data_IF_195915151816
#
_entry.id   IF_195915151816
#
_cell.length_a   1.000
_cell.length_b   1.000
_cell.length_c   1.000
_cell.angle_alpha   90.00
_cell.angle_beta   90.00
_cell.angle_gamma   90.00
#
_symmetry.space_group_name_H-M   'P 1'
#
loop_
_entity.id
_entity.type
_entity.pdbx_description
1 polymer ?
#
# COMPACT_ATOMS: atom_id res chain seq x y z
N UNK A 1 -3.49 8.99 17.41
CA UNK A 1 -2.63 8.47 15.67
C UNK A 1 -1.78 8.19 15.87
N UNK A 2 -1.73 7.38 14.81
CA UNK A 2 -0.14 6.26 14.59
C UNK A 2 0.65 6.48 14.78
N UNK A 3 1.66 6.15 15.77
CA UNK A 3 3.13 6.21 16.28
C UNK A 3 2.94 7.47 17.58
N UNK A 4 1.73 8.19 17.90
CA UNK A 4 1.74 9.52 18.63
C UNK A 4 2.56 9.24 19.95
N UNK A 5 2.11 8.15 20.81
CA UNK A 5 3.31 7.81 22.29
C UNK A 5 4.88 7.66 21.73
N UNK A 6 4.84 6.68 20.35
CA UNK A 6 6.61 6.99 19.56
C UNK A 6 7.16 7.96 19.28
N UNK A 7 6.39 9.32 18.51
CA UNK A 7 6.84 10.45 18.60
C UNK A 7 7.08 11.08 20.03
N UNK A 8 6.20 11.01 21.09
CA UNK A 8 6.17 11.79 22.22
C UNK A 8 7.37 11.42 23.21
N UNK A 9 7.98 9.97 23.13
CA UNK A 9 8.81 9.51 24.03
C UNK A 9 9.98 9.07 22.90
N UNK A 10 10.26 9.59 22.47
CA UNK A 10 11.86 8.52 21.23
C UNK A 10 12.30 10.03 20.23
N UNK A 11 13.62 10.32 20.48
CA UNK A 11 13.73 11.85 19.56
C UNK A 11 14.10 11.33 18.25
N UNK A 12 14.38 9.77 18.12
CA UNK A 12 14.58 9.44 16.66
C UNK A 12 13.32 9.19 15.98
N UNK A 13 12.30 8.75 16.48
CA UNK A 13 10.50 9.18 16.02
C UNK A 13 10.50 10.10 15.48
N UNK A 14 10.89 11.92 16.30
CA UNK A 14 10.43 13.21 16.04
C UNK A 14 11.43 13.74 15.14
N UNK A 15 12.77 12.78 15.07
CA UNK A 15 14.04 13.61 13.72
C UNK A 15 13.11 12.91 12.34
N UNK A 16 13.25 11.58 12.54
CA UNK A 16 12.34 11.04 11.16
C UNK A 16 11.19 11.76 10.59
N UNK A 17 10.28 12.08 11.84
CA UNK A 17 8.90 12.79 11.53
C UNK A 17 8.88 14.19 10.81
N UNK A 18 9.74 14.95 11.17
CA UNK A 18 10.73 16.36 10.87
C UNK A 18 11.29 15.92 9.87
N UNK A 19 11.99 15.28 9.48
CA UNK A 19 12.67 15.41 8.09
C UNK A 19 11.75 14.71 7.20
N UNK A 20 10.92 14.01 7.23
CA UNK A 20 9.57 13.67 6.32
C UNK A 20 8.86 14.58 6.19
N UNK A 21 8.64 15.50 6.62
CA UNK A 21 7.74 17.17 6.49
C UNK A 21 8.99 17.88 5.44
N UNK A 22 10.45 17.90 5.65
CA UNK A 22 11.30 18.79 4.95
C UNK A 22 10.91 17.82 3.70
N UNK A 23 11.60 16.50 3.54
CA UNK A 23 11.45 16.06 1.94
C UNK A 23 10.90 16.08 1.35
N UNK A 24 9.19 16.18 2.13
CA UNK A 24 7.86 15.78 1.27
C UNK A 24 7.29 17.41 1.03
N UNK A 25 7.55 18.41 1.61
CA UNK A 25 7.09 19.51 2.21
C UNK A 25 6.14 19.57 1.92
N UNK A 26 5.53 18.87 3.30
CA UNK A 26 4.20 18.75 3.37
C UNK A 26 4.38 18.42 4.77
N UNK A 27 3.09 18.80 6.00
CA UNK A 27 3.09 18.41 7.55
C UNK A 27 2.95 16.85 7.44
N UNK A 28 3.07 16.29 7.11
CA UNK A 28 2.58 14.64 7.28
C UNK A 28 2.95 14.26 8.11
N UNK A 29 3.51 14.67 9.07
CA UNK A 29 3.91 14.08 10.50
C UNK A 29 2.33 15.48 11.19
N UNK A 30 2.13 15.92 11.15
CA UNK A 30 0.75 16.82 12.16
C UNK A 30 -0.47 15.79 11.49
N UNK A 31 -0.57 15.29 10.28
CA UNK A 31 -1.20 14.39 9.45
C UNK A 31 -1.61 13.46 9.91
N UNK A 32 -0.73 12.62 10.51
CA UNK A 32 -0.34 11.29 11.08
C UNK A 32 -0.57 11.96 12.35
N UNK A 33 -0.51 12.78 13.04
CA UNK A 33 -0.55 12.53 14.81
C UNK A 33 -2.39 13.27 14.70
N UNK A 34 -2.90 14.36 13.99
CA UNK A 34 -3.75 14.72 14.26
C UNK A 34 -5.13 14.66 13.49
N UNK A 35 -4.07 14.13 12.47
CA UNK A 35 -5.46 13.97 11.01
C UNK A 35 -5.49 15.31 10.53
N UNK A 36 -6.64 15.22 9.70
CA UNK A 36 -8.21 14.72 9.39
C UNK A 36 -7.39 13.35 9.05
N UNK A 37 -8.58 12.78 9.45
CA UNK A 37 -9.03 11.18 8.73
C UNK A 37 -9.04 10.81 7.75
N UNK A 38 -9.93 11.58 7.27
CA UNK A 38 -10.32 11.85 5.64
C UNK A 38 -9.03 12.11 4.39
N UNK A 39 -8.10 13.75 5.16
CA UNK A 39 -7.33 13.31 4.35
C UNK A 39 -6.08 12.34 4.40
N UNK A 40 -5.94 11.91 5.68
CA UNK A 40 -4.51 10.24 5.65
C UNK A 40 -4.74 9.63 5.03
N UNK A 41 -6.37 8.93 5.20
CA UNK A 41 -6.56 8.07 4.46
C UNK A 41 -6.38 8.11 2.65
N UNK A 42 -6.37 9.28 2.25
CA UNK A 42 -6.04 9.38 0.70
C UNK A 42 -4.96 8.47 0.67
N UNK A 43 -5.01 8.15 -0.64
CA UNK A 43 -3.87 6.77 -0.62
C UNK A 43 -2.10 7.84 -1.12
N UNK A 44 -2.36 9.15 -1.69
CA UNK A 44 -0.82 9.89 -1.53
C UNK A 44 -0.41 10.02 -0.54
N UNK A 45 -0.99 10.22 0.87
CA UNK A 45 -0.70 9.98 2.05
C UNK A 45 -0.47 9.11 2.64
N UNK A 46 -1.77 8.24 2.39
CA UNK A 46 -1.60 7.14 3.31
C UNK A 46 -0.29 6.05 3.31
N UNK A 47 0.30 6.21 1.76
CA UNK A 47 1.12 5.32 1.53
C UNK A 47 2.68 5.98 2.49
N UNK A 48 3.01 7.36 2.45
CA UNK A 48 4.37 7.93 3.12
C UNK A 48 4.17 7.75 4.75
N UNK A 49 2.47 7.76 4.97
CA UNK A 49 2.71 7.56 6.47
C UNK A 49 3.19 6.26 7.48
N UNK A 50 2.17 5.47 6.58
CA UNK A 50 2.46 3.80 6.65
C UNK A 50 4.02 3.77 6.63
N UNK A 51 4.50 3.98 5.45
CA UNK A 51 6.62 3.83 5.78
C UNK A 51 7.03 4.58 6.91
N UNK A 52 6.36 6.20 6.84
CA UNK A 52 7.28 6.42 7.86
C UNK A 52 6.92 5.81 9.13
N UNK A 53 6.03 5.35 10.11
CA UNK A 53 5.85 4.75 10.84
C UNK A 53 6.63 3.62 11.25
N UNK A 54 6.22 2.63 10.00
CA UNK A 54 6.92 1.46 10.27
C UNK A 54 8.54 1.53 10.08
N UNK A 55 9.05 2.69 9.19
CA UNK A 55 10.97 2.80 9.15
C UNK A 55 11.06 3.38 10.69
N UNK A 56 10.15 3.91 11.57
CA UNK A 56 10.79 4.75 12.39
C UNK A 56 10.88 3.83 13.40
N UNK A 57 9.55 2.62 13.74
CA UNK A 57 9.59 1.66 14.34
C UNK A 57 10.98 0.56 13.87
N UNK A 58 11.43 0.59 13.32
CA UNK A 58 12.58 -0.22 12.99
C UNK A 58 13.60 0.36 13.00
N UNK A 59 13.86 1.94 13.01
CA UNK A 59 14.85 2.23 13.94
C UNK A 59 15.10 2.31 14.85
N UNK A 60 14.08 2.72 15.66
CA UNK A 60 14.02 3.20 17.07
C UNK A 60 14.20 1.57 17.83
N UNK A 61 13.72 -0.16 16.62
CA UNK A 61 14.25 -1.22 17.55
C UNK A 61 15.63 -1.51 17.51
N UNK A 62 16.57 -0.59 16.20
CA UNK A 62 17.63 -1.29 16.06
C UNK A 62 18.52 0.05 17.03
N UNK A 63 18.39 0.87 17.32
CA UNK A 63 18.75 1.71 17.86
C UNK A 63 18.78 2.16 19.96
N UNK A 64 17.61 2.41 19.72
CA UNK A 64 16.93 2.70 20.87
C UNK A 64 17.23 1.42 22.10
N UNK A 65 17.06 0.34 21.10
CA UNK A 65 16.63 -1.20 22.11
C UNK A 65 17.92 -2.12 21.64
N UNK A 66 19.00 -1.68 20.72
CA UNK A 66 20.04 -2.69 20.33
C UNK A 66 19.92 -3.76 19.57
N UNK A 67 18.48 -4.13 19.20
CA UNK A 67 18.46 -5.37 18.28
C UNK A 67 19.03 -5.36 17.28
N UNK A 68 19.81 -6.10 16.70
CA UNK A 68 20.85 -6.18 15.14
C UNK A 68 19.84 -6.63 14.51
N UNK A 69 19.12 -5.92 14.20
CA UNK A 69 17.69 -6.43 13.18
C UNK A 69 18.89 -6.57 11.61
N UNK A 70 20.07 -6.88 11.47
CA UNK A 70 21.10 -7.09 9.93
C UNK A 70 20.98 -8.87 10.20
N UNK A 71 20.47 -9.25 11.43
CA UNK A 71 20.55 -10.87 11.28
C UNK A 71 19.48 -11.46 10.86
N UNK A 72 18.18 -10.57 10.45
CA UNK A 72 17.05 -11.33 9.88
C UNK A 72 17.68 -11.73 8.03
N UNK A 73 16.91 -12.98 7.91
CA UNK A 73 17.26 -13.54 6.95
C UNK A 73 16.73 -12.91 5.45
N UNK A 74 15.25 -12.17 6.32
CA UNK A 74 14.81 -11.59 4.58
C UNK A 74 13.95 -10.33 5.49
N UNK A 75 13.54 -9.36 4.35
CA UNK A 75 12.87 -8.12 4.75
C UNK A 75 11.50 -8.59 3.67
N UNK A 76 10.45 -8.31 3.70
CA UNK A 76 9.56 -8.51 2.82
C UNK A 76 7.93 -7.69 3.41
N UNK A 77 7.60 -7.20 2.16
CA UNK A 77 6.27 -6.01 1.86
C UNK A 77 5.44 -6.44 1.35
N UNK A 78 3.80 -6.00 1.87
CA UNK A 78 2.94 -6.23 1.49
C UNK A 78 2.53 -4.72 0.60
N UNK A 79 2.37 -4.94 -1.19
CA UNK A 79 2.18 -3.50 -2.19
C UNK A 79 3.30 -2.24 -1.29
N UNK A 80 3.01 -1.60 -0.37
CA UNK A 80 3.83 -0.18 -0.06
C UNK A 80 4.68 -0.84 0.64
N UNK A 81 4.67 -2.12 1.59
CA UNK A 81 5.26 -2.27 2.52
C UNK A 81 6.61 -2.65 1.62
N UNK A 82 6.65 -3.32 0.52
CA UNK A 82 7.69 -3.68 -0.64
C UNK A 82 8.76 -2.40 0.04
N UNK A 83 8.23 -1.65 -0.34
CA UNK A 83 9.22 -0.01 -0.27
C UNK A 83 10.16 0.01 0.98
N UNK A 84 9.15 0.01 2.16
CA UNK A 84 9.44 -0.12 3.44
C UNK A 84 10.79 -1.68 3.66
N UNK A 85 10.36 -2.51 2.90
CA UNK A 85 11.57 -3.57 3.01
C UNK A 85 12.56 -3.64 2.31
N UNK A 86 13.03 -2.69 1.36
CA UNK A 86 13.64 -1.91 0.38
C UNK A 86 14.71 -0.64 1.24
N UNK A 87 13.80 0.17 2.20
CA UNK A 87 14.54 1.31 2.65
C UNK A 87 14.95 -0.02 4.54
N UNK A 88 14.58 -0.83 5.24
CA UNK A 88 15.06 -1.38 5.67
C UNK A 88 16.42 -2.39 5.48
N UNK A 89 16.34 -2.54 4.12
CA UNK A 89 17.16 -3.33 3.84
C UNK A 89 18.74 -2.60 3.40
N UNK A 90 18.13 -0.86 3.46
CA UNK A 90 19.50 0.10 3.05
C UNK A 90 19.53 -0.12 1.43
N UNK A 91 18.45 -0.75 0.43
CA UNK A 91 18.36 -0.52 -0.70
C UNK A 91 18.42 0.79 -1.25
N UNK A 92 17.81 0.92 -0.69
CA UNK A 92 16.86 2.61 -1.12
C UNK A 92 16.81 2.86 0.71
N UNK A 93 17.17 4.81 -0.03
CA UNK A 93 17.48 5.63 1.27
C UNK A 93 15.91 6.15 1.66
N UNK A 94 15.81 6.70 2.69
CA UNK A 94 14.82 6.80 3.36
C UNK A 94 14.08 8.09 2.21
N UNK A 95 14.93 9.46 2.09
CA UNK A 95 14.16 9.83 1.29
C UNK A 95 13.70 10.00 -0.10
N UNK A 96 14.24 8.86 -0.69
CA UNK A 96 13.65 8.88 -2.51
C UNK A 96 12.28 7.66 -2.28
N UNK A 97 12.90 6.90 -1.06
CA UNK A 97 11.36 6.23 -0.73
C UNK A 97 10.29 6.91 -0.12
N UNK A 98 10.16 8.13 0.78
CA UNK A 98 9.25 8.97 0.67
C UNK A 98 8.71 9.49 -0.59
N UNK A 99 9.25 9.82 -1.49
CA UNK A 99 9.05 10.58 -2.46
C UNK A 99 8.53 9.60 -3.23
N UNK A 100 9.18 8.33 -3.63
CA UNK A 100 8.61 7.10 -4.47
C UNK A 100 6.99 7.18 -4.13
N UNK A 101 6.78 7.15 -2.73
CA UNK A 101 5.35 6.40 -2.36
C UNK A 101 4.41 7.47 -1.93
N UNK A 102 4.84 8.81 -2.09
CA UNK A 102 3.77 9.82 -2.31
C UNK A 102 3.58 10.43 -3.93
N UNK A 103 4.68 9.77 -5.01
CA UNK A 103 4.44 9.86 -6.12
C UNK A 103 3.02 8.59 -6.56
N UNK A 104 3.58 7.08 -5.84
CA UNK A 104 3.02 6.01 -6.02
C UNK A 104 1.48 6.03 -6.12
N UNK A 105 1.29 6.62 -4.59
CA UNK A 105 -0.35 7.42 -4.54
C UNK A 105 -0.64 8.02 -4.97
N UNK A 106 -0.18 9.15 -5.57
CA UNK A 106 -0.84 10.11 -5.90
C UNK A 106 -0.75 9.16 -7.57
N UNK A 107 -0.51 8.74 -8.15
CA UNK A 107 -0.19 8.11 -9.51
C UNK A 107 -1.77 7.27 -9.21
N UNK A 108 -1.54 6.35 -8.36
CA UNK A 108 -2.77 5.32 -8.60
C UNK A 108 -4.24 6.22 -8.11
N UNK A 109 -4.39 6.95 -7.07
CA UNK A 109 -5.15 7.65 -6.90
C UNK A 109 -5.82 8.56 -8.23
N UNK A 110 -4.62 8.61 -9.02
CA UNK A 110 -5.53 9.69 -10.85
C UNK A 110 -5.70 8.76 -11.59
N UNK A 111 -5.52 7.09 -11.94
CA UNK A 111 -5.56 6.47 -12.58
C UNK A 111 -7.19 6.20 -12.93
N UNK A 112 -7.58 6.32 -12.07
CA UNK A 112 -9.10 6.27 -12.53
C UNK A 112 -9.82 7.18 -12.05
N UNK A 113 -11.00 8.04 -12.37
CA UNK A 113 -11.67 8.88 -11.51
C UNK A 113 -12.35 8.22 -10.49
N UNK A 114 -12.21 9.47 -9.45
CA UNK A 114 -12.97 8.60 -8.06
C UNK A 114 -14.47 8.38 -7.93
N UNK A 115 -14.38 7.37 -7.48
CA UNK A 115 -16.00 6.68 -7.16
C UNK A 115 -16.05 5.61 -8.40
N UNK A 116 -15.05 5.86 -9.66
CA UNK A 116 -15.46 4.80 -10.64
C UNK A 116 -14.84 3.31 -10.45
N UNK A 117 -13.69 3.56 -9.41
CA UNK A 117 -13.44 2.03 -8.92
C UNK A 117 -13.05 1.59 -8.34
N UNK A 118 -12.55 0.25 -7.51
CA UNK A 118 -12.97 0.21 -6.13
C UNK A 118 -12.17 -1.36 -5.71
N UNK A 119 -12.45 -1.86 -5.12
CA UNK A 119 -12.34 -3.56 -4.47
C UNK A 119 -13.28 -4.20 -3.57
N UNK A 120 -13.27 -5.25 -3.58
CA UNK A 120 -13.95 -6.18 -2.58
C UNK A 120 -12.70 -7.21 -2.09
N UNK A 121 -12.72 -7.87 -1.16
CA UNK A 121 -12.46 -8.54 -0.25
C UNK A 121 -13.79 -10.13 -0.47
N UNK A 122 -13.02 -11.13 -0.75
CA UNK A 122 -13.69 -12.47 -1.21
C UNK A 122 -13.24 -13.19 0.42
N UNK A 123 -13.92 -14.02 1.29
CA UNK A 123 -13.96 -14.46 2.51
C UNK A 123 -14.30 -16.04 2.00
N UNK A 124 -13.69 -17.02 2.47
CA UNK A 124 -14.16 -18.28 2.14
C UNK A 124 -13.77 -19.29 0.90
N UNK A 125 -12.83 -18.24 -0.54
CA UNK A 125 -12.68 -19.31 -1.43
C UNK A 125 -11.43 -19.25 -1.42
N UNK A 126 -11.17 -19.84 -3.04
CA UNK A 126 -9.70 -20.21 -3.44
C UNK A 126 -10.19 -19.17 -4.89
N UNK A 127 -8.31 -19.12 -5.34
CA UNK A 127 -8.06 -18.31 -6.19
C UNK A 127 -8.38 -19.03 -7.16
N UNK A 128 -8.67 -20.55 -7.65
CA UNK A 128 -9.10 -21.38 -9.33
C UNK A 128 -10.61 -20.73 -9.41
N UNK A 129 -11.74 -20.76 -7.72
CA UNK A 129 -13.05 -20.73 -8.21
C UNK A 129 -13.23 -19.07 -8.99
N UNK A 130 -12.66 -18.24 -8.17
CA UNK A 130 -13.38 -16.71 -8.53
C UNK A 130 -12.29 -16.76 -9.77
N UNK A 131 -11.35 -17.03 -10.29
CA UNK A 131 -11.04 -16.89 -11.47
C UNK A 131 -11.55 -17.34 -12.94
N UNK A 132 -12.67 -18.93 -12.20
CA UNK A 132 -13.61 -19.81 -12.86
C UNK A 132 -14.99 -18.77 -13.04
N UNK A 133 -15.36 -18.18 -11.97
CA UNK A 133 -16.66 -17.08 -11.97
C UNK A 133 -16.54 -15.77 -12.73
N UNK A 134 -15.16 -15.29 -12.84
CA UNK A 134 -15.16 -13.70 -13.51
C UNK A 134 -14.61 -14.40 -14.94
N UNK A 135 -14.08 -15.30 -15.29
CA UNK A 135 -13.90 -15.96 -16.97
C UNK A 135 -14.74 -16.20 -17.27
N UNK A 136 -16.03 -17.01 -17.01
CA UNK A 136 -16.81 -17.27 -17.58
C UNK A 136 -18.18 -16.10 -17.80
N UNK A 137 -17.84 -15.07 -16.94
CA UNK A 137 -18.72 -13.82 -16.95
C UNK A 137 -17.85 -12.66 -17.68
N UNK A 138 -16.68 -13.02 -18.38
CA UNK A 138 -15.70 -11.72 -18.65
C UNK A 138 -16.43 -10.81 -19.68
N UNK A 139 -17.86 -11.35 -20.73
CA UNK A 139 -18.60 -10.19 -21.33
C UNK A 139 -19.69 -9.38 -20.38
N UNK A 140 -19.41 -9.65 -19.09
CA UNK A 140 -20.48 -8.92 -18.45
C UNK A 140 -19.90 -7.93 -17.85
N UNK A 141 -18.71 -8.20 -16.83
CA UNK A 141 -17.69 -6.77 -16.60
C UNK A 141 -16.45 -7.68 -16.75
N UNK A 142 -15.51 -6.98 -16.33
CA UNK A 142 -14.41 -6.41 -16.37
C UNK A 142 -14.07 -6.61 -14.69
N UNK A 143 -13.17 -7.86 -14.10
CA UNK A 143 -12.99 -7.57 -12.57
C UNK A 143 -11.04 -8.62 -12.59
N UNK A 144 -10.39 -8.61 -11.71
CA UNK A 144 -9.01 -8.62 -11.63
C UNK A 144 -8.89 -9.14 -10.45
N UNK A 145 -7.96 -10.43 -9.47
CA UNK A 145 -7.79 -10.77 -8.48
C UNK A 145 -6.35 -9.76 -8.22
N UNK A 146 -6.47 -9.06 -7.36
CA UNK A 146 -5.47 -7.47 -7.06
C UNK A 146 -4.67 -8.45 -5.89
N UNK A 147 -5.03 -9.31 -4.98
CA UNK A 147 -4.19 -9.76 -3.85
C UNK A 147 -4.89 -11.28 -3.46
N UNK A 148 -4.04 -12.14 -3.31
CA UNK A 148 -4.05 -13.40 -2.62
C UNK A 148 -3.38 -13.60 -1.73
N UNK A 149 -4.20 -12.89 -0.21
CA UNK A 149 -3.89 -12.91 1.25
C UNK A 149 -3.56 -13.90 2.10
N UNK A 150 -4.09 -15.08 1.93
CA UNK A 150 -3.90 -16.01 2.78
C UNK A 150 -5.28 -17.09 2.01
N UNK A 151 -5.48 -18.40 2.45
CA UNK A 151 -6.22 -19.19 2.06
C UNK A 151 -7.41 -18.42 2.51
N UNK A 152 -8.22 -18.47 1.83
CA UNK A 152 -9.88 -18.45 1.87
C UNK A 152 -9.75 -16.97 1.78
N UNK A 153 -8.85 -16.28 1.43
CA UNK A 153 -9.53 -14.77 1.60
C UNK A 153 -8.13 -13.86 0.18
N UNK A 154 -9.11 -13.01 -0.70
CA UNK A 154 -8.64 -12.66 -1.75
C UNK A 154 -8.85 -11.42 -1.41
N UNK A 155 -8.34 -10.46 -2.58
CA UNK A 155 -9.32 -8.93 -2.92
C UNK A 155 -9.58 -9.05 -4.88
N UNK A 156 -10.42 -8.65 -4.61
CA UNK A 156 -10.90 -8.40 -6.21
C UNK A 156 -11.00 -6.72 -6.84
N UNK A 157 -9.88 -6.40 -7.70
CA UNK A 157 -10.42 -4.77 -8.35
C UNK A 157 -11.05 -4.88 -9.45
N UNK A 158 -11.31 -3.77 -9.52
CA UNK A 158 -12.53 -3.21 -11.17
C UNK A 158 -12.90 -2.09 -11.07
N UNK A 159 -13.29 -1.63 -11.95
CA UNK A 159 -14.78 -0.82 -12.03
C UNK A 159 -15.57 -1.04 -11.22
N UNK A 160 -16.62 0.19 -10.38
CA UNK A 160 -17.72 0.13 -9.48
C UNK A 160 -18.56 -1.11 -9.76
N UNK A 161 -18.74 -0.35 -10.99
CA UNK A 161 -20.05 -1.20 -11.95
C UNK A 161 -19.94 -3.04 -12.03
N UNK A 162 -18.48 -2.81 -12.35
CA UNK A 162 -17.87 -4.61 -12.23
C UNK A 162 -18.10 -5.51 -11.38
N UNK A 163 -17.62 -4.51 -10.13
CA UNK A 163 -17.68 -5.22 -9.04
C UNK A 163 -18.87 -5.57 -8.32
N UNK A 164 -19.92 -5.15 -8.78
CA UNK A 164 -21.16 -5.02 -8.25
C UNK A 164 -21.55 -6.35 -8.97
N UNK A 165 -21.44 -6.47 -10.31
CA UNK A 165 -22.01 -7.53 -11.01
C UNK A 165 -21.53 -8.78 -10.60
N UNK A 166 -20.26 -9.05 -10.17
CA UNK A 166 -19.36 -9.75 -10.05
C UNK A 166 -20.09 -10.13 -8.40
N UNK A 167 -20.21 -9.23 -7.46
CA UNK A 167 -20.87 -9.48 -6.33
C UNK A 167 -22.09 -10.60 -6.15
N UNK A 168 -22.96 -10.13 -7.31
CA UNK A 168 -23.82 -10.82 -7.63
C UNK A 168 -23.95 -11.71 -7.66
N UNK A 169 -22.84 -12.48 -8.74
CA UNK A 169 -23.04 -13.76 -9.03
C UNK A 169 -21.89 -14.39 -7.52
N UNK A 170 -21.06 -13.53 -7.06
CA UNK A 170 -20.53 -14.52 -6.24
C UNK A 170 -21.59 -15.06 -5.00
N UNK A 171 -22.39 -13.88 -4.79
CA UNK A 171 -24.05 -14.56 -3.87
C UNK A 171 -24.48 -15.32 -4.21
N UNK A 172 -24.88 -15.47 -5.35
CA UNK A 172 -25.35 -16.78 -6.49
C UNK A 172 -24.77 -18.33 -5.96
N UNK A 173 -23.38 -18.08 -5.91
CA UNK A 173 -22.50 -18.87 -5.60
C UNK A 173 -22.26 -19.52 -3.59
N UNK A 174 -23.03 -18.70 -3.44
CA UNK A 174 -22.76 -18.80 -1.69
C UNK A 174 -21.22 -18.26 -1.22
N UNK A 175 -21.20 -17.25 -2.21
CA UNK A 175 -19.35 -17.05 -1.35
C UNK A 175 -19.56 -15.06 -1.02
N UNK A 176 -18.64 -15.23 0.14
CA UNK A 176 -19.06 -14.13 0.83
C UNK A 176 -18.04 -12.96 0.39
N UNK A 177 -18.69 -11.87 -0.09
CA UNK A 177 -17.81 -10.18 -0.20
C UNK A 177 -18.20 -8.88 0.24
N UNK A 178 -17.32 -8.63 0.58
CA UNK A 178 -17.40 -7.34 1.14
C UNK A 178 -16.72 -5.97 0.43
N UNK A 179 -17.43 -4.72 0.10
CA UNK A 179 -16.73 -3.76 -0.37
C UNK A 179 -15.91 -2.69 0.52
N UNK A 180 -14.46 -2.43 0.07
CA UNK A 180 -13.52 -2.33 0.68
C UNK A 180 -13.62 -0.85 1.09
N UNK A 181 -12.82 0.26 1.90
CA UNK A 181 -13.69 1.47 2.10
C UNK A 181 -12.33 2.36 1.43
N UNK A 182 -12.01 1.89 0.05
CA UNK A 182 -11.11 2.08 -1.09
C UNK A 182 -11.49 2.49 -2.35
N UNK A 183 -10.89 3.95 -2.81
CA UNK A 183 -11.91 4.84 -4.28
C UNK A 183 -11.15 4.61 -5.37
N UNK A 184 -9.72 3.42 -5.46
CA UNK A 184 -9.45 3.35 -6.46
C UNK A 184 -9.04 1.50 -7.08
N UNK A 185 -9.13 1.20 -7.70
CA UNK A 185 -9.07 -0.22 -8.15
C UNK A 185 -7.28 -0.87 -7.99
N UNK A 186 -6.83 -0.93 -6.97
CA UNK A 186 -5.23 -1.24 -6.83
C UNK A 186 -4.84 -2.36 -7.45
N UNK A 187 -3.78 -2.65 -7.76
CA UNK A 187 -3.56 -3.66 -8.51
C UNK A 187 -3.80 -4.67 -9.59
N UNK A 188 -4.19 -3.81 -10.60
CA UNK A 188 -5.45 -4.60 -11.54
C UNK A 188 -4.54 -3.48 -12.59
N UNK A 189 -4.89 -4.03 -13.97
CA UNK A 189 -4.60 -2.92 -15.25
C UNK A 189 -5.14 -2.35 -15.29
N UNK A 190 -6.55 -1.21 -14.52
CA UNK A 190 -6.80 -0.10 -14.85
C UNK A 190 -5.45 0.67 -13.65
N UNK A 191 -4.70 0.28 -13.17
CA UNK A 191 -3.20 0.79 -13.08
C UNK A 191 -1.67 1.22 -13.33
N UNK A 192 -2.17 1.17 -15.40
CA UNK A 192 -1.13 0.74 -15.88
C UNK A 192 -0.87 2.45 -15.94
N UNK A 193 -1.26 3.63 -15.80
CA UNK A 193 -0.67 4.64 -16.29
C UNK A 193 0.03 4.91 -14.78
N UNK A 194 0.22 5.02 -13.85
CA UNK A 194 0.86 4.54 -12.17
C UNK A 194 1.97 3.61 -12.57
N UNK A 195 2.15 2.68 -13.18
CA UNK A 195 3.13 1.88 -13.34
C UNK A 195 3.98 2.25 -14.06
N UNK A 196 3.69 3.03 -15.56
CA UNK A 196 4.31 3.89 -16.19
C UNK A 196 5.07 4.68 -15.79
N UNK A 197 4.44 5.60 -14.85
CA UNK A 197 4.38 7.12 -14.23
C UNK A 197 5.90 6.41 -12.93
N UNK A 198 5.59 5.38 -12.07
CA UNK A 198 6.51 4.53 -11.19
C UNK A 198 7.87 4.24 -11.95
N UNK A 199 7.59 3.44 -12.83
CA UNK A 199 8.70 3.07 -13.86
C UNK A 199 9.67 3.83 -14.06
N UNK A 200 9.26 4.99 -14.23
CA UNK A 200 10.57 6.37 -14.86
C UNK A 200 10.64 7.15 -13.09
N UNK A 201 10.11 6.84 -11.99
CA UNK A 201 10.78 7.43 -11.57
C UNK A 201 11.33 6.49 -10.81
N UNK A 202 11.60 5.28 -10.33
CA UNK A 202 11.88 4.11 -9.89
C UNK A 202 13.58 4.56 -10.35
N UNK A 203 13.65 4.20 -12.12
CA UNK A 203 14.70 4.88 -12.52
C UNK A 203 15.55 5.74 -12.37
N UNK A 204 15.39 7.04 -11.30
CA UNK A 204 15.76 7.91 -11.34
C UNK A 204 16.61 7.58 -9.71
N UNK A 205 15.90 6.55 -9.29
CA UNK A 205 16.86 6.52 -7.88
C UNK A 205 17.98 5.55 -7.82
N UNK A 206 18.76 5.87 -6.92
CA UNK A 206 20.14 5.26 -6.70
C UNK A 206 19.79 3.79 -5.82
N UNK A 207 19.77 2.53 -6.14
CA UNK A 207 19.82 1.61 -5.79
C UNK A 207 21.57 0.41 -5.15
N UNK A 208 21.39 0.18 -3.54
CA UNK A 208 22.47 -0.28 -3.37
C UNK A 208 21.72 -1.91 -3.32
N UNK A 209 22.80 -2.71 -3.01
CA UNK A 209 22.57 -3.83 -2.98
C UNK A 209 22.28 -4.07 -1.98
N UNK A 210 21.70 -4.60 -1.29
CA UNK A 210 20.32 -5.32 -0.24
C UNK A 210 21.79 -6.29 0.63
N UNK A 211 21.90 -5.55 2.00
CA UNK A 211 22.75 -6.27 2.95
C UNK A 211 21.52 -7.61 3.44
N UNK A 212 20.59 -7.56 3.65
CA UNK A 212 19.46 -8.95 3.37
C UNK A 212 18.95 -9.26 2.63
N UNK A 213 17.91 -10.25 2.34
CA UNK A 213 17.50 -10.96 1.29
C UNK A 213 15.87 -10.40 1.39
#
# INVERSE_FOLDING_TARGET
GMAKDLHSKFNIVRDLFEQADEVLKISISKLILDGPKDQLDQTENTQPAIFLVGFSIFQLIKKDFGIDLNKANYFAGHSLGEYTALACAETLNFSDTLKLLRIRGKSMQQAVPKGEGGMIAILGSVPELIEKIINENKNNYECYIANDNSTGQLVVSGKTKDLELLMIDLKKNNIKSIKLPVSAPFHCKLMRNATEIMKNEIQKCDFKNPKNT
#
